data_IF_990341500317
#
_entry.id   IF_990341500317
#
_cell.length_a   1.000
_cell.length_b   1.000
_cell.length_c   1.000
_cell.angle_alpha   90.00
_cell.angle_beta   90.00
_cell.angle_gamma   90.00
#
_symmetry.space_group_name_H-M   'P 1'
#
loop_
_entity.id
_entity.type
_entity.pdbx_description
1 polymer ?
#
# COMPACT_ATOMS: atom_id res chain seq x y z
N UNK A 1 -58.84 38.13 -3.96
CA UNK A 1 -57.38 37.13 -4.48
C UNK A 1 -57.59 36.43 -5.34
N UNK A 2 -57.33 36.59 -6.82
CA UNK A 2 -57.83 36.35 -8.40
C UNK A 2 -56.62 34.52 -8.19
N UNK A 3 -57.16 34.05 -8.63
CA UNK A 3 -56.75 32.29 -9.60
C UNK A 3 -55.54 32.40 -10.06
N UNK A 4 -55.33 33.41 -10.45
CA UNK A 4 -53.67 34.16 -10.95
C UNK A 4 -52.77 34.26 -10.39
N UNK A 5 -53.10 35.15 -9.27
CA UNK A 5 -52.35 36.00 -7.94
C UNK A 5 -51.87 34.39 -6.99
N UNK A 6 -52.66 33.31 -6.87
CA UNK A 6 -52.67 32.26 -6.21
C UNK A 6 -51.40 31.18 -6.95
N UNK A 7 -51.83 31.05 -7.95
CA UNK A 7 -50.88 30.52 -9.41
C UNK A 7 -49.18 31.09 -9.05
N UNK A 8 -49.24 32.70 -9.25
CA UNK A 8 -47.83 33.12 -9.16
C UNK A 8 -47.44 33.14 -8.09
N UNK A 9 -48.07 33.11 -7.14
CA UNK A 9 -47.57 32.95 -5.66
C UNK A 9 -46.67 31.34 -5.31
N UNK A 10 -47.72 30.58 -5.55
CA UNK A 10 -47.42 28.68 -5.77
C UNK A 10 -46.40 29.00 -6.78
N UNK A 11 -45.93 29.05 -7.79
CA UNK A 11 -44.87 29.37 -8.59
C UNK A 11 -43.63 29.80 -7.86
N UNK A 12 -43.95 31.33 -7.67
CA UNK A 12 -42.41 31.50 -6.55
C UNK A 12 -42.05 30.83 -5.34
N UNK A 13 -43.15 29.91 -5.05
CA UNK A 13 -42.66 29.63 -3.58
C UNK A 13 -42.36 28.13 -3.89
N UNK A 14 -42.44 27.54 -5.62
CA UNK A 14 -41.68 26.49 -5.73
C UNK A 14 -40.33 27.53 -6.42
N UNK A 15 -39.90 28.63 -6.64
CA UNK A 15 -39.00 28.74 -7.24
C UNK A 15 -37.70 29.19 -6.25
N UNK A 16 -38.54 29.98 -5.28
CA UNK A 16 -37.95 30.29 -4.09
C UNK A 16 -37.18 28.73 -3.15
N UNK A 17 -38.13 27.72 -2.88
CA UNK A 17 -37.69 26.49 -2.59
C UNK A 17 -37.15 25.71 -3.39
N UNK A 18 -36.86 25.95 -4.96
CA UNK A 18 -36.14 25.27 -5.64
C UNK A 18 -34.44 26.32 -5.92
N UNK A 19 -34.67 27.40 -5.34
CA UNK A 19 -33.60 28.48 -4.78
C UNK A 19 -32.87 28.17 -4.24
N UNK A 20 -33.78 28.15 -2.49
CA UNK A 20 -33.19 27.42 -1.11
C UNK A 20 -32.79 25.77 -1.19
N UNK A 21 -33.36 25.25 -1.96
CA UNK A 21 -32.69 23.57 -1.95
C UNK A 21 -31.20 23.70 -2.82
N UNK A 22 -30.34 24.72 -3.10
CA UNK A 22 -29.19 24.85 -3.23
C UNK A 22 -28.31 25.19 -1.85
N UNK A 23 -29.10 25.52 -0.72
CA UNK A 23 -28.40 25.25 0.48
C UNK A 23 -28.04 23.77 0.85
N UNK A 24 -26.87 23.77 0.44
CA UNK A 24 -26.05 21.94 0.43
C UNK A 24 -26.26 21.92 2.07
N UNK A 25 -26.67 20.42 2.95
CA UNK A 25 -26.80 19.90 3.65
C UNK A 25 -25.30 20.73 4.49
N UNK A 26 -25.53 21.29 5.59
CA UNK A 26 -24.92 21.90 6.56
C UNK A 26 -24.10 20.16 7.25
N UNK A 27 -24.52 19.41 7.25
CA UNK A 27 -24.20 18.13 8.02
C UNK A 27 -23.47 17.39 7.03
N UNK A 28 -23.29 17.90 5.53
CA UNK A 28 -22.47 17.04 4.34
C UNK A 28 -21.10 17.68 4.29
N UNK A 29 -21.69 19.29 4.49
CA UNK A 29 -20.21 20.04 4.36
C UNK A 29 -19.83 19.76 5.62
N UNK A 30 -20.07 19.85 6.85
CA UNK A 30 -18.90 19.28 7.92
C UNK A 30 -18.22 17.94 7.45
N UNK A 31 -19.05 16.68 7.50
CA UNK A 31 -18.29 15.67 7.12
C UNK A 31 -17.45 15.75 5.53
N UNK A 32 -17.55 16.59 4.63
CA UNK A 32 -16.47 16.86 3.81
C UNK A 32 -15.24 17.67 4.55
N UNK A 33 -15.54 18.40 5.32
CA UNK A 33 -14.16 19.05 6.00
C UNK A 33 -13.49 17.97 6.95
N UNK A 34 -14.76 17.24 7.81
CA UNK A 34 -13.77 15.97 8.80
C UNK A 34 -12.83 14.91 7.96
N UNK A 35 -13.29 14.44 6.57
CA UNK A 35 -12.78 13.64 5.92
C UNK A 35 -11.17 14.40 5.03
N UNK A 36 -11.34 15.90 4.60
CA UNK A 36 -10.54 16.07 3.84
C UNK A 36 -9.21 15.95 5.11
N UNK A 37 -9.55 17.10 6.42
CA UNK A 37 -8.53 16.48 7.16
C UNK A 37 -7.93 15.54 7.66
N UNK A 38 -8.81 14.52 7.97
CA UNK A 38 -8.55 13.00 8.23
C UNK A 38 -7.49 12.70 6.96
N UNK A 39 -7.76 13.04 6.07
CA UNK A 39 -7.12 12.46 4.73
C UNK A 39 -5.59 13.27 4.68
N UNK A 40 -5.85 14.74 5.02
CA UNK A 40 -4.59 15.18 5.02
C UNK A 40 -3.52 14.93 6.34
N UNK A 41 -3.86 14.53 7.41
CA UNK A 41 -3.08 14.08 8.63
C UNK A 41 -2.67 12.48 8.09
N UNK A 42 -3.44 11.62 6.77
CA UNK A 42 -2.96 10.94 6.48
C UNK A 42 -1.32 10.86 5.81
N UNK A 43 -1.83 12.05 5.07
CA UNK A 43 -0.78 12.51 3.65
C UNK A 43 0.21 13.07 4.64
N UNK A 44 0.71 13.86 5.80
CA UNK A 44 0.96 14.21 6.34
C UNK A 44 2.27 12.89 7.10
N UNK A 45 1.62 11.70 7.94
CA UNK A 45 2.07 10.08 8.57
C UNK A 45 2.97 9.89 7.09
N UNK A 46 2.23 9.60 5.90
CA UNK A 46 2.69 8.87 4.80
C UNK A 46 4.28 9.59 4.25
N UNK A 47 4.24 10.93 3.66
CA UNK A 47 5.21 11.76 3.82
C UNK A 47 6.70 11.72 4.90
N UNK A 48 5.73 11.45 6.15
CA UNK A 48 6.92 11.72 7.22
C UNK A 48 8.09 9.98 7.33
N UNK A 49 6.93 9.22 6.79
CA UNK A 49 7.90 8.20 6.32
C UNK A 49 8.15 7.39 5.64
N UNK A 50 7.86 8.09 4.17
CA UNK A 50 8.69 8.11 3.18
C UNK A 50 10.02 8.85 3.11
N UNK A 51 10.03 10.14 3.94
CA UNK A 51 11.20 10.68 3.89
C UNK A 51 12.41 9.84 5.19
N UNK A 52 11.73 9.16 5.98
CA UNK A 52 12.45 8.26 6.95
C UNK A 52 12.78 7.26 6.35
N UNK A 53 12.39 6.35 5.44
CA UNK A 53 12.28 5.62 4.97
C UNK A 53 14.13 5.80 3.70
N UNK A 54 13.55 7.04 2.91
CA UNK A 54 14.68 7.45 1.54
C UNK A 54 16.13 7.53 2.83
N UNK A 55 16.10 8.54 4.23
CA UNK A 55 17.06 8.26 4.58
C UNK A 55 17.92 6.86 5.16
N UNK A 56 17.06 5.79 5.00
CA UNK A 56 17.42 4.53 5.77
C UNK A 56 17.96 4.11 4.40
N UNK A 57 17.62 4.37 3.25
CA UNK A 57 17.89 3.84 1.96
C UNK A 57 19.36 4.18 1.96
N UNK A 58 19.29 5.75 1.70
CA UNK A 58 21.24 6.15 1.97
C UNK A 58 22.02 6.07 2.68
N UNK A 59 21.76 5.83 4.09
CA UNK A 59 22.67 5.09 4.51
C UNK A 59 22.99 3.46 4.69
N UNK A 60 22.07 2.52 3.85
CA UNK A 60 22.22 1.43 3.62
C UNK A 60 23.01 1.30 2.70
N UNK A 61 22.58 2.34 1.58
CA UNK A 61 23.59 2.13 0.28
C UNK A 61 25.30 2.80 0.69
N UNK A 62 25.48 3.11 1.53
CA UNK A 62 26.91 4.09 1.70
C UNK A 62 27.83 2.96 2.90
N UNK A 63 26.39 2.06 3.65
CA UNK A 63 27.15 1.56 4.89
C UNK A 63 27.70 -0.11 4.35
N UNK A 64 28.64 -0.08 4.78
CA UNK A 64 28.97 -2.38 4.68
C UNK A 64 28.30 -2.59 6.03
N UNK A 65 27.93 -3.66 6.06
CA UNK A 65 27.18 -3.82 7.20
C UNK A 65 28.03 -5.15 7.70
N UNK A 66 28.90 -5.39 8.23
CA UNK A 66 30.17 -5.92 9.34
C UNK A 66 29.39 -7.07 9.65
N UNK A 67 27.69 -6.80 10.14
CA UNK A 67 27.10 -7.85 10.91
C UNK A 67 25.45 -8.12 10.08
N UNK A 68 25.24 -9.42 9.26
CA UNK A 68 23.63 -9.38 8.77
C UNK A 68 23.21 -10.23 9.95
N UNK A 69 23.55 -10.61 11.09
CA UNK A 69 22.35 -10.99 12.02
C UNK A 69 21.06 -10.33 12.04
N UNK A 70 20.11 -10.88 12.21
CA UNK A 70 19.05 -10.46 12.40
C UNK A 70 18.42 -9.26 10.92
N UNK A 71 19.26 -9.44 9.57
CA UNK A 71 18.81 -8.32 8.02
C UNK A 71 17.51 -9.02 7.58
N UNK A 72 17.67 -10.70 8.04
CA UNK A 72 16.93 -11.59 7.55
C UNK A 72 15.30 -11.50 8.17
N UNK A 73 15.44 -10.98 9.34
CA UNK A 73 14.01 -10.98 10.27
C UNK A 73 13.14 -9.48 9.95
N UNK A 74 14.49 -8.47 9.76
CA UNK A 74 14.04 -6.80 8.84
C UNK A 74 13.70 -7.29 7.76
N UNK A 75 14.14 -7.81 6.73
CA UNK A 75 13.92 -7.91 5.32
C UNK A 75 12.24 -8.61 5.56
N UNK A 76 11.73 -9.24 6.58
CA UNK A 76 10.70 -10.10 6.36
C UNK A 76 9.76 -9.10 6.64
N UNK A 77 9.86 -8.61 7.73
CA UNK A 77 9.27 -7.49 8.45
C UNK A 77 8.82 -6.33 7.17
N UNK A 78 9.58 -6.05 6.21
CA UNK A 78 9.63 -5.07 5.00
C UNK A 78 8.88 -5.77 4.01
N UNK A 79 9.38 -6.94 4.06
CA UNK A 79 8.05 -8.03 2.52
C UNK A 79 6.65 -7.69 3.12
N UNK A 80 6.68 -8.06 4.66
CA UNK A 80 5.24 -7.64 4.97
C UNK A 80 4.15 -6.95 5.33
N UNK A 81 5.35 -5.20 5.35
CA UNK A 81 4.70 -3.80 5.23
C UNK A 81 3.96 -3.79 4.06
N UNK A 82 5.24 -4.31 2.82
CA UNK A 82 5.41 -4.00 1.45
C UNK A 82 3.72 -4.21 1.26
N UNK A 83 3.09 -5.21 1.76
CA UNK A 83 1.80 -6.03 1.43
C UNK A 83 0.55 -5.32 2.22
N UNK A 84 0.40 -5.09 3.06
CA UNK A 84 -0.02 -3.88 4.06
C UNK A 84 -0.54 -2.84 3.69
N UNK A 85 0.79 -2.34 3.35
CA UNK A 85 0.73 -0.79 2.34
C UNK A 85 0.03 -1.06 1.01
N UNK A 86 0.32 -1.91 0.12
CA UNK A 86 -0.47 -1.87 -0.93
C UNK A 86 -1.83 -2.46 -0.90
N UNK A 87 -2.58 -2.95 0.07
CA UNK A 87 -3.90 -3.32 0.88
C UNK A 87 -4.07 -1.65 0.99
N UNK A 88 -3.39 -1.38 1.71
CA UNK A 88 -3.94 0.18 2.38
C UNK A 88 -4.16 1.40 0.76
N UNK A 89 -3.55 1.08 0.37
CA UNK A 89 -3.28 1.82 -1.50
C UNK A 89 -4.56 1.47 -2.08
N UNK A 90 -5.15 0.13 -2.33
CA UNK A 90 -6.13 0.20 -2.89
C UNK A 90 -7.50 0.34 -2.33
N UNK A 91 -7.31 0.49 -0.94
CA UNK A 91 -7.88 1.06 -0.11
C UNK A 91 -8.85 2.08 -0.77
N UNK A 92 -7.85 3.43 -0.23
CA UNK A 92 -7.55 4.71 -0.93
C UNK A 92 -8.21 4.99 -2.39
N UNK A 93 -7.95 3.91 -3.29
CA UNK A 93 -8.42 3.91 -4.57
C UNK A 93 -10.07 4.15 -4.81
N UNK A 94 -10.35 2.83 -3.68
CA UNK A 94 -11.89 2.20 -3.95
C UNK A 94 -12.56 3.52 -2.77
N UNK A 95 -12.42 4.68 -2.16
CA UNK A 95 -12.74 5.53 -0.94
C UNK A 95 -12.81 6.45 -2.29
N UNK A 96 -11.74 7.10 -3.06
CA UNK A 96 -11.53 7.98 -4.04
C UNK A 96 -12.47 7.51 -5.70
N UNK A 97 -12.88 6.24 -5.74
CA UNK A 97 -13.85 6.03 -6.29
C UNK A 97 -15.17 6.19 -6.11
N UNK A 98 -15.07 6.03 -4.69
CA UNK A 98 -16.68 6.01 -4.00
C UNK A 98 -17.32 7.52 -3.93
N UNK A 99 -15.97 8.73 -4.08
CA UNK A 99 -16.17 9.90 -3.90
C UNK A 99 -16.70 10.58 -5.24
N UNK A 100 -15.84 9.91 -6.27
CA UNK A 100 -16.36 10.28 -7.69
C UNK A 100 -17.63 9.92 -8.03
N UNK A 101 -18.14 8.77 -7.87
CA UNK A 101 -19.72 8.29 -7.60
C UNK A 101 -20.54 8.49 -6.82
N UNK A 102 -19.80 9.73 -5.74
CA UNK A 102 -21.28 10.48 -4.82
C UNK A 102 -21.91 11.39 -5.65
N UNK A 103 -22.94 11.59 -5.96
CA UNK A 103 -23.82 12.73 -6.88
C UNK A 103 -24.18 14.19 -5.74
N UNK A 104 -23.79 13.57 -4.80
CA UNK A 104 -24.07 14.62 -3.32
C UNK A 104 -22.24 15.90 -3.52
N UNK A 105 -21.28 15.32 -3.73
CA UNK A 105 -20.02 15.77 -3.84
C UNK A 105 -20.02 16.44 -5.21
N UNK A 106 -19.07 17.29 -5.35
CA UNK A 106 -18.63 17.64 -6.58
C UNK A 106 -17.37 18.16 -6.67
N UNK A 107 -17.02 18.83 -7.87
CA UNK A 107 -14.95 18.69 -7.95
C UNK A 107 -14.82 19.87 -6.66
N UNK A 108 -15.73 21.23 -7.12
CA UNK A 108 -15.05 22.13 -5.87
C UNK A 108 -14.89 21.58 -4.33
N UNK A 109 -15.19 20.76 -3.88
CA UNK A 109 -15.09 19.75 -2.92
C UNK A 109 -14.06 19.71 -2.19
N UNK A 110 -13.17 19.33 -3.21
CA UNK A 110 -11.19 18.89 -3.00
C UNK A 110 -11.13 17.21 -2.67
N UNK A 111 -11.93 16.55 -1.91
CA UNK A 111 -12.13 15.26 -1.53
C UNK A 111 -11.43 14.58 -2.42
N UNK A 112 -11.68 14.64 -4.05
CA UNK A 112 -11.12 13.64 -4.62
C UNK A 112 -9.31 14.13 -5.02
N UNK A 113 -9.35 15.41 -4.93
CA UNK A 113 -7.58 15.66 -4.53
C UNK A 113 -6.99 15.06 -3.37
N UNK A 114 -7.62 15.29 -2.21
CA UNK A 114 -7.16 14.79 -0.90
C UNK A 114 -6.96 13.52 -1.33
N UNK A 115 -7.38 12.40 -1.75
CA UNK A 115 -7.09 11.54 -1.89
C UNK A 115 -6.30 10.90 -2.91
N UNK A 116 -6.33 12.03 -4.28
CA UNK A 116 -4.84 11.57 -5.30
C UNK A 116 -3.91 12.18 -4.71
N UNK A 117 -3.68 13.43 -3.69
CA UNK A 117 -2.39 13.25 -2.92
C UNK A 117 -1.94 12.33 -2.02
N UNK A 118 -2.93 11.22 -1.08
CA UNK A 118 -2.51 10.61 -0.87
C UNK A 118 -2.32 9.49 -0.97
N UNK A 119 -2.71 8.62 -1.98
CA UNK A 119 -2.82 7.69 -3.14
C UNK A 119 -1.50 7.85 -3.48
N UNK A 120 -0.73 9.40 -4.14
CA UNK A 120 0.65 9.46 -4.21
C UNK A 120 1.45 9.26 -3.47
N UNK A 121 1.51 9.91 -2.07
CA UNK A 121 2.43 9.29 -0.71
C UNK A 121 2.22 8.24 -0.14
N UNK A 122 1.69 7.37 0.04
CA UNK A 122 1.05 5.85 0.02
C UNK A 122 1.84 4.99 -1.19
N UNK A 123 1.90 5.84 -2.72
CA UNK A 123 2.35 4.49 -3.49
C UNK A 123 4.09 4.77 -3.38
N UNK A 124 4.26 6.56 -2.88
CA UNK A 124 6.46 6.87 -2.90
C UNK A 124 6.31 6.23 -1.61
N UNK A 125 5.79 5.93 -0.81
CA UNK A 125 6.17 5.08 0.70
C UNK A 125 6.28 3.46 0.15
N UNK A 126 5.31 3.04 0.06
CA UNK A 126 5.10 1.40 -1.02
C UNK A 126 7.12 1.20 -0.99
N UNK A 127 6.87 2.04 -2.86
CA UNK A 127 8.33 2.42 -3.36
C UNK A 127 9.19 2.26 -2.96
N UNK A 128 9.31 3.07 -1.47
CA UNK A 128 10.45 3.32 -0.26
C UNK A 128 10.79 1.91 0.30
N UNK A 129 10.14 1.35 0.41
CA UNK A 129 10.12 0.02 1.17
C UNK A 129 10.50 -1.27 0.51
N UNK A 130 9.93 -0.92 -0.81
CA UNK A 130 10.29 -2.08 -1.51
C UNK A 130 11.66 -1.84 -1.77
N UNK A 131 12.24 -0.22 -1.95
CA UNK A 131 13.96 -0.73 -2.29
C UNK A 131 14.48 -0.86 -1.44
N UNK A 132 14.15 -0.47 -0.25
CA UNK A 132 14.71 -0.98 1.16
C UNK A 132 15.10 -2.23 1.36
N UNK A 133 14.01 -3.46 1.19
CA UNK A 133 13.70 -4.43 1.01
C UNK A 133 14.57 -5.50 0.53
N UNK A 134 14.96 -4.69 -1.23
CA UNK A 134 15.47 -4.83 -2.13
C UNK A 134 17.06 -5.13 -1.65
N UNK A 135 17.59 -3.54 -1.08
CA UNK A 135 18.82 -3.55 -0.48
C UNK A 135 19.38 -4.46 0.66
N UNK A 136 18.61 -4.48 1.44
CA UNK A 136 18.40 -5.62 2.71
C UNK A 136 18.85 -6.81 1.69
N UNK A 137 18.46 -7.35 0.56
CA UNK A 137 18.78 -8.54 0.00
C UNK A 137 19.89 -8.85 -0.58
N UNK A 138 20.12 -7.61 -1.01
CA UNK A 138 21.34 -7.56 -1.57
C UNK A 138 22.59 -8.32 -0.68
N UNK A 139 22.56 -6.56 0.68
CA UNK A 139 23.44 -7.22 1.80
C UNK A 139 23.56 -8.62 2.44
N UNK A 140 22.14 -9.40 2.21
CA UNK A 140 22.49 -10.90 3.05
C UNK A 140 22.96 -11.52 1.97
N UNK A 141 22.54 -11.30 0.30
CA UNK A 141 23.20 -12.34 -0.89
C UNK A 141 24.56 -12.46 -0.54
N UNK A 142 25.45 -11.03 -0.36
CA UNK A 142 26.79 -10.80 -0.07
C UNK A 142 27.59 -11.18 1.34
N UNK A 143 26.86 -11.95 2.03
CA UNK A 143 27.32 -11.65 2.87
C UNK A 143 27.16 -13.28 3.30
N UNK A 144 26.03 -14.18 2.82
CA UNK A 144 26.24 -15.12 2.32
C UNK A 144 27.17 -15.91 1.43
N UNK A 145 28.63 -16.25 1.99
CA UNK A 145 29.50 -17.22 1.82
C UNK A 145 29.71 -18.10 0.76
N UNK A 146 29.55 -17.85 -0.56
CA UNK A 146 29.51 -19.21 -1.37
C UNK A 146 30.98 -20.31 -1.05
N UNK A 147 29.88 -21.55 -0.87
CA UNK A 147 30.94 -22.45 -0.31
C UNK A 147 32.30 -22.60 -0.63
N UNK A 148 33.60 -22.37 -0.18
CA UNK A 148 34.54 -22.61 -0.84
C UNK A 148 35.06 -23.90 -1.07
N UNK A 149 34.02 -24.96 -0.65
CA UNK A 149 34.49 -26.46 -0.97
C UNK A 149 34.44 -26.99 -2.88
N UNK A 150 35.76 -26.72 -3.39
CA UNK A 150 35.67 -28.30 -4.75
C UNK A 150 35.21 -28.95 -3.92
N UNK A 151 33.81 -29.66 -4.46
CA UNK A 151 33.24 -31.02 -3.73
C UNK A 151 34.05 -32.04 -4.92
N UNK A 152 34.36 -32.73 -4.24
CA UNK A 152 35.62 -34.07 -5.45
C UNK A 152 34.13 -34.95 -5.69
N UNK A 153 33.11 -34.80 -5.28
CA UNK A 153 31.87 -35.89 -6.03
C UNK A 153 30.58 -35.11 -5.83
N UNK A 154 29.57 -35.88 -6.56
CA UNK A 154 28.18 -35.22 -6.72
C UNK A 154 27.62 -35.39 -5.29
N UNK A 155 27.98 -36.68 -5.09
CA UNK A 155 27.40 -37.26 -3.52
C UNK A 155 27.91 -35.97 -2.53
N UNK A 156 29.03 -35.59 -2.29
CA UNK A 156 29.93 -34.53 -1.07
C UNK A 156 28.88 -33.44 -1.86
N UNK A 157 28.53 -32.70 -2.74
CA UNK A 157 27.89 -31.76 -3.09
C UNK A 157 26.34 -31.96 -2.29
N UNK A 158 25.26 -32.99 -2.67
CA UNK A 158 24.26 -33.27 -2.21
C UNK A 158 24.23 -33.24 -0.75
N UNK A 159 25.13 -34.12 -0.31
CA UNK A 159 25.08 -34.27 1.25
C UNK A 159 25.70 -32.93 1.62
N UNK A 160 26.34 -31.68 1.37
CA UNK A 160 26.24 -30.91 2.19
C UNK A 160 25.16 -29.77 1.72
N UNK A 161 24.38 -29.81 0.90
CA UNK A 161 22.83 -29.07 0.57
C UNK A 161 22.04 -29.68 1.09
N UNK A 162 22.40 -30.48 1.84
CA UNK A 162 21.18 -31.05 2.97
C UNK A 162 20.03 -32.54 2.22
N UNK A 163 20.56 -33.33 0.88
CA UNK A 163 19.86 -33.90 0.35
C UNK A 163 20.95 -35.47 1.03
N UNK A 164 20.16 -35.87 1.54
CA UNK A 164 20.85 -37.41 2.13
C UNK A 164 20.24 -38.59 1.17
N UNK A 165 20.61 -38.65 0.28
CA UNK A 165 19.98 -39.87 -0.97
C UNK A 165 19.32 -41.06 -0.41
N UNK A 166 18.36 -41.14 1.03
CA UNK A 166 17.71 -42.26 1.36
C UNK A 166 16.22 -42.77 0.73
N UNK A 167 16.05 -41.81 0.04
CA UNK A 167 15.05 -41.93 -0.84
C UNK A 167 14.29 -42.67 -2.19
N UNK A 168 15.87 -43.04 -2.75
CA UNK A 168 15.54 -43.56 -4.11
C UNK A 168 16.20 -44.82 -3.85
N UNK A 169 16.18 -45.86 -3.02
CA UNK A 169 16.44 -47.15 -3.52
C UNK A 169 15.35 -48.28 -3.13
N UNK A 170 13.91 -47.71 -3.66
CA UNK A 170 13.19 -48.79 -3.98
C UNK A 170 13.41 -49.50 -4.57
N UNK A 171 14.57 -51.17 -4.32
CA UNK A 171 14.13 -52.15 -5.25
C UNK A 171 12.75 -52.31 -5.73
N UNK A 172 12.44 -53.40 -6.80
CA UNK A 172 11.75 -53.71 -7.30
C UNK A 172 11.30 -55.06 -6.23
N UNK A 173 10.65 -54.85 -5.80
CA UNK A 173 9.94 -56.38 -5.20
C UNK A 173 9.43 -57.36 -6.26
N UNK A 174 10.47 -58.33 -6.40
CA UNK A 174 10.13 -59.67 -6.87
C UNK A 174 8.12 -59.99 -7.34
N UNK A 175 8.20 -59.94 -8.30
CA UNK A 175 7.18 -60.74 -9.48
C UNK A 175 7.71 -61.60 -9.79
N UNK A 176 7.75 -63.31 -8.96
CA UNK A 176 7.41 -64.14 -9.80
C UNK A 176 6.91 -65.15 -8.59
N UNK A 177 5.80 -65.78 -9.16
CA UNK A 177 5.68 -67.41 -8.45
C UNK A 177 4.75 -67.14 -7.26
#
# INVERSE_FOLDING_TARGET
MSTVERLKLDAFGRQVSNALSSTRDISLLAQIDETIEAVADEVVKFQSLALMTDHFIEVLQKAAIPDVSGLAELQLMFARSIEIVASYHQNQIINRQSAIEDKRLTDEDGIVDAYDTLIQQVAQFHNNLSSLSWLLGEHLSEADTTMPETFTSADALFKAIGFTSARWVQKPQDLHD
#
